data_IF_408622932951
#
_entry.id   IF_408622932951
#
_cell.length_a   1.000
_cell.length_b   1.000
_cell.length_c   1.000
_cell.angle_alpha   90.00
_cell.angle_beta   90.00
_cell.angle_gamma   90.00
#
_symmetry.space_group_name_H-M   'P 1'
#
loop_
_entity.id
_entity.type
_entity.pdbx_description
1 polymer ?
#
# COMPACT_ATOMS: atom_id res chain seq x y z
N UNK A 1 -5.09 20.11 -38.10
CA UNK A 1 -5.73 19.48 -37.49
C UNK A 1 -5.45 19.43 -35.97
N UNK A 2 -5.52 20.30 -34.82
CA UNK A 2 -5.16 20.86 -33.73
C UNK A 2 -5.64 19.95 -32.50
N UNK A 3 -4.64 19.63 -31.76
CA UNK A 3 -4.67 18.11 -31.32
C UNK A 3 -5.94 18.52 -29.87
N UNK A 4 -6.47 19.91 -29.81
CA UNK A 4 -7.32 20.47 -28.92
C UNK A 4 -8.81 19.88 -28.66
N UNK A 5 -9.74 19.42 -30.05
CA UNK A 5 -11.12 18.89 -30.44
C UNK A 5 -11.16 17.39 -29.79
N UNK A 6 -10.10 16.50 -29.69
CA UNK A 6 -10.44 15.14 -29.29
C UNK A 6 -10.88 14.66 -27.76
N UNK A 7 -10.54 15.16 -27.24
CA UNK A 7 -10.66 15.00 -25.30
C UNK A 7 -11.88 15.80 -24.39
N UNK A 8 -12.38 16.36 -25.05
CA UNK A 8 -13.83 16.87 -24.05
C UNK A 8 -13.14 17.75 -23.06
N UNK A 9 -12.40 18.20 -23.28
CA UNK A 9 -12.01 19.89 -22.70
C UNK A 9 -11.27 19.18 -21.24
N UNK A 10 -10.62 17.84 -21.51
CA UNK A 10 -9.55 17.77 -20.69
C UNK A 10 -8.13 17.74 -20.89
N UNK A 11 -7.58 18.39 -20.01
CA UNK A 11 -5.99 18.71 -19.89
C UNK A 11 -5.38 17.65 -19.62
N UNK A 12 -4.43 17.05 -21.14
CA UNK A 12 -3.89 15.94 -21.02
C UNK A 12 -2.76 16.07 -19.69
N UNK A 13 -2.36 14.86 -18.90
CA UNK A 13 -1.07 15.19 -18.39
C UNK A 13 -0.08 14.32 -19.21
N UNK A 14 1.29 14.58 -19.13
CA UNK A 14 2.40 14.21 -19.75
C UNK A 14 3.24 13.42 -18.26
N UNK A 15 3.61 12.27 -18.09
CA UNK A 15 4.24 11.29 -17.84
C UNK A 15 5.22 11.55 -18.12
N UNK A 16 6.63 11.52 -17.22
CA UNK A 16 7.96 11.67 -17.59
C UNK A 16 8.54 10.02 -16.89
N UNK A 17 9.74 9.44 -17.79
CA UNK A 17 10.36 8.42 -16.41
C UNK A 17 11.91 8.53 -17.00
N UNK A 18 12.94 8.32 -15.94
CA UNK A 18 14.03 8.81 -16.22
C UNK A 18 14.75 7.51 -16.27
N UNK A 19 14.82 6.91 -17.69
CA UNK A 19 16.16 6.27 -18.57
C UNK A 19 17.15 5.71 -17.59
N UNK A 20 17.34 6.37 -16.52
CA UNK A 20 18.82 6.08 -15.44
C UNK A 20 18.40 5.32 -13.97
N UNK A 21 17.67 6.11 -13.24
CA UNK A 21 17.27 5.60 -12.40
C UNK A 21 15.82 5.30 -12.01
N UNK A 22 14.97 5.65 -13.09
CA UNK A 22 13.48 4.72 -13.14
C UNK A 22 12.47 5.85 -12.53
N UNK A 23 12.95 7.02 -12.19
CA UNK A 23 12.16 7.85 -11.71
C UNK A 23 10.61 8.16 -12.59
N UNK A 24 9.63 8.44 -11.92
CA UNK A 24 8.71 8.81 -12.47
C UNK A 24 7.75 9.97 -12.02
N UNK A 25 7.63 11.37 -13.15
CA UNK A 25 6.69 12.70 -12.42
C UNK A 25 6.19 12.87 -13.66
N UNK A 26 5.21 14.35 -13.24
CA UNK A 26 5.19 14.50 -14.37
C UNK A 26 5.55 15.44 -14.48
N UNK A 27 5.66 15.79 -16.16
CA UNK A 27 6.49 16.63 -17.15
C UNK A 27 5.59 18.26 -17.17
N UNK A 28 6.27 19.21 -17.01
CA UNK A 28 5.39 20.47 -17.20
C UNK A 28 5.38 20.70 -18.59
N UNK A 29 4.37 21.41 -18.78
CA UNK A 29 3.97 21.87 -20.08
C UNK A 29 5.02 23.19 -21.07
N UNK A 30 6.16 23.77 -19.70
CA UNK A 30 7.25 24.65 -20.12
C UNK A 30 8.20 23.45 -20.12
N UNK A 31 8.21 22.31 -19.95
CA UNK A 31 9.14 21.32 -20.33
C UNK A 31 9.38 20.87 -21.35
N UNK A 32 8.20 20.23 -21.55
CA UNK A 32 7.62 19.95 -22.97
C UNK A 32 8.38 20.49 -24.55
N UNK A 33 8.91 21.57 -24.55
CA UNK A 33 10.12 21.62 -25.72
C UNK A 33 11.50 22.10 -25.57
N UNK A 34 12.02 21.57 -24.24
CA UNK A 34 13.31 21.08 -24.05
C UNK A 34 13.41 19.59 -24.96
N UNK A 35 14.55 19.66 -25.06
CA UNK A 35 15.00 18.43 -26.00
C UNK A 35 15.27 17.15 -24.82
N UNK A 36 15.65 17.73 -23.84
CA UNK A 36 16.01 16.79 -22.64
C UNK A 36 15.62 17.69 -21.36
N UNK A 37 14.25 17.29 -20.70
CA UNK A 37 14.04 17.24 -19.31
C UNK A 37 15.11 16.36 -18.26
N UNK A 38 16.39 16.93 -17.75
CA UNK A 38 17.13 16.82 -16.56
C UNK A 38 16.46 15.51 -15.33
N UNK A 39 16.59 14.60 -14.66
CA UNK A 39 15.99 13.91 -13.65
C UNK A 39 16.14 14.84 -12.89
N UNK A 40 14.85 15.12 -11.74
CA UNK A 40 15.75 15.93 -10.28
C UNK A 40 16.12 15.08 -9.21
N UNK A 41 16.57 13.89 -9.20
CA UNK A 41 17.56 13.12 -8.73
C UNK A 41 19.00 13.79 -8.97
N UNK A 42 19.37 14.56 -10.00
CA UNK A 42 20.82 15.31 -10.40
C UNK A 42 21.88 15.28 -9.48
N UNK A 43 20.93 15.96 -8.10
CA UNK A 43 21.65 16.62 -6.93
C UNK A 43 22.10 15.47 -6.24
N UNK A 44 21.60 13.81 -6.52
CA UNK A 44 22.07 12.89 -6.02
C UNK A 44 22.80 12.10 -7.05
N UNK A 45 23.00 12.40 -7.97
CA UNK A 45 24.45 11.67 -9.04
C UNK A 45 23.55 10.82 -9.94
N UNK A 46 22.20 11.58 -10.47
CA UNK A 46 21.53 10.87 -11.42
C UNK A 46 21.78 11.80 -12.69
N UNK A 47 22.20 10.47 -13.91
CA UNK A 47 22.97 11.59 -15.14
C UNK A 47 21.12 11.56 -15.98
N UNK A 48 20.61 10.66 -16.09
CA UNK A 48 19.65 10.46 -16.75
C UNK A 48 18.78 11.61 -17.14
N UNK A 49 17.49 11.31 -18.15
CA UNK A 49 16.88 12.18 -18.85
C UNK A 49 15.53 11.60 -18.46
N UNK A 50 14.58 12.21 -18.41
CA UNK A 50 12.81 12.11 -18.19
C UNK A 50 12.43 11.39 -19.81
N UNK A 51 12.29 10.59 -20.12
CA UNK A 51 11.63 10.50 -21.31
C UNK A 51 10.04 10.35 -21.47
N UNK A 52 9.29 10.74 -22.13
CA UNK A 52 8.16 10.88 -21.95
C UNK A 52 7.20 9.69 -22.08
N UNK A 53 6.69 8.80 -21.30
CA UNK A 53 6.19 7.73 -20.99
C UNK A 53 4.80 7.70 -21.06
N UNK A 54 4.05 8.41 -20.61
CA UNK A 54 2.30 8.96 -21.38
C UNK A 54 2.33 10.05 -21.64
N UNK A 55 1.23 10.13 -22.55
CA UNK A 55 0.50 11.58 -22.93
C UNK A 55 -0.82 11.01 -22.94
N UNK A 56 -1.74 11.89 -22.13
CA UNK A 56 -3.06 11.61 -22.24
C UNK A 56 -3.58 11.56 -20.69
N UNK A 57 -5.13 11.28 -20.71
CA UNK A 57 -6.08 11.93 -19.35
C UNK A 57 -5.59 10.93 -18.05
N UNK A 58 -5.63 11.70 -17.25
CA UNK A 58 -4.99 11.18 -15.69
C UNK A 58 -5.84 9.70 -15.39
N UNK A 59 -7.01 9.60 -15.94
CA UNK A 59 -7.69 8.73 -15.83
C UNK A 59 -7.10 7.00 -16.60
N UNK A 60 -6.30 7.25 -17.77
CA UNK A 60 -5.53 6.46 -18.18
C UNK A 60 -4.48 6.07 -18.16
N UNK A 61 -3.89 7.04 -17.09
CA UNK A 61 -2.28 6.56 -16.60
C UNK A 61 -2.30 5.07 -16.19
N UNK A 62 -1.37 4.37 -16.81
CA UNK A 62 -0.46 3.29 -16.34
C UNK A 62 -0.52 2.95 -14.57
N UNK A 63 -1.50 1.88 -14.16
CA UNK A 63 -0.55 2.23 -12.98
C UNK A 63 0.70 1.84 -12.27
N UNK A 64 1.69 1.54 -13.08
CA UNK A 64 2.86 1.13 -12.69
C UNK A 64 3.72 2.67 -12.81
N UNK A 65 2.97 3.77 -13.75
CA UNK A 65 3.41 5.46 -13.45
C UNK A 65 2.74 5.99 -12.75
N UNK A 66 1.42 5.91 -12.12
CA UNK A 66 0.94 6.37 -11.36
C UNK A 66 1.91 6.38 -9.95
N UNK A 67 2.07 5.53 -9.49
CA UNK A 67 2.95 5.34 -8.11
C UNK A 67 4.18 6.32 -8.02
N UNK A 68 4.54 7.19 -7.10
CA UNK A 68 5.71 7.67 -6.97
C UNK A 68 7.31 6.34 -6.66
N UNK A 69 7.41 6.32 -7.86
CA UNK A 69 8.50 4.83 -7.80
C UNK A 69 9.69 5.83 -6.99
N UNK A 70 10.15 5.04 -5.95
CA UNK A 70 12.12 5.86 -5.70
C UNK A 70 12.37 5.57 -6.57
N UNK A 71 13.31 6.31 -7.06
CA UNK A 71 14.63 6.37 -7.21
C UNK A 71 15.28 5.56 -7.09
N UNK A 72 16.21 4.80 -8.10
CA UNK A 72 17.46 3.80 -7.26
C UNK A 72 18.94 4.53 -7.51
N UNK A 73 18.74 6.15 -7.66
CA UNK A 73 19.96 6.72 -7.52
C UNK A 73 20.68 6.57 -5.77
N UNK A 74 21.62 6.40 -5.74
CA UNK A 74 22.70 6.38 -4.20
C UNK A 74 22.66 7.56 -3.68
N UNK A 75 22.25 8.03 -2.13
CA UNK A 75 21.29 8.55 -1.24
C UNK A 75 22.87 8.87 -1.09
N UNK A 76 23.69 10.51 -1.38
CA UNK A 76 24.57 10.59 -1.27
C UNK A 76 24.43 11.64 0.10
N UNK A 77 23.33 11.94 0.90
CA UNK A 77 23.11 12.37 1.89
C UNK A 77 23.29 11.63 3.24
N UNK A 78 23.89 10.12 2.63
CA UNK A 78 24.36 9.32 4.03
C UNK A 78 25.96 9.80 4.23
N UNK A 79 26.19 10.66 4.69
CA UNK A 79 27.62 11.07 4.81
C UNK A 79 28.37 10.06 5.73
N UNK A 80 29.70 9.21 5.49
CA UNK A 80 29.66 7.88 6.58
C UNK A 80 29.87 8.64 7.75
N UNK A 81 28.78 8.36 8.55
CA UNK A 81 28.59 8.19 9.74
C UNK A 81 29.74 8.19 10.64
N UNK A 82 30.98 9.30 11.27
CA UNK A 82 31.92 9.30 11.99
C UNK A 82 31.94 7.82 13.03
N UNK A 83 32.65 7.59 13.23
CA UNK A 83 32.48 6.67 14.43
C UNK A 83 32.27 7.20 15.49
N UNK A 84 31.02 6.66 15.84
CA UNK A 84 30.66 6.53 17.53
C UNK A 84 31.06 5.74 18.07
N UNK A 85 32.25 5.69 18.65
CA UNK A 85 32.95 4.77 19.03
C UNK A 85 32.20 4.29 20.97
N UNK A 86 31.53 2.95 20.66
CA UNK A 86 31.22 2.69 21.77
C UNK A 86 31.95 1.59 21.85
N UNK A 87 33.16 1.28 22.79
CA UNK A 87 33.58 0.36 23.33
C UNK A 87 32.32 -0.03 24.68
N UNK A 88 32.45 -1.24 24.09
CA UNK A 88 31.85 -2.44 25.09
C UNK A 88 32.31 -3.68 24.48
N UNK A 89 33.84 -3.97 25.66
CA UNK A 89 34.38 -5.49 25.08
C UNK A 89 33.89 -6.72 25.92
N UNK A 90 33.30 -7.60 24.57
CA UNK A 90 32.78 -8.82 25.09
C UNK A 90 33.61 -9.88 23.93
N UNK A 91 34.42 -10.73 24.56
CA UNK A 91 35.35 -11.55 24.04
C UNK A 91 34.44 -12.36 23.44
N UNK A 92 34.10 -12.99 22.06
CA UNK A 92 34.34 -14.44 21.37
C UNK A 92 33.19 -15.37 22.27
N UNK A 93 32.03 -15.66 21.24
CA UNK A 93 31.69 -17.30 20.86
C UNK A 93 31.43 -16.96 19.66
N UNK A 94 31.95 -17.56 18.43
CA UNK A 94 31.66 -18.00 17.12
C UNK A 94 30.52 -19.34 16.91
N UNK A 95 29.55 -19.01 17.06
CA UNK A 95 28.44 -19.90 17.10
C UNK A 95 27.97 -19.15 15.46
N UNK A 96 27.97 -19.66 14.34
CA UNK A 96 27.55 -19.67 12.95
C UNK A 96 25.70 -19.61 13.48
N UNK A 97 25.49 -18.87 14.05
CA UNK A 97 24.22 -18.24 14.66
C UNK A 97 23.38 -17.36 13.63
N UNK A 98 22.68 -17.13 12.97
CA UNK A 98 21.45 -16.86 12.06
C UNK A 98 20.88 -15.58 12.40
N UNK A 99 22.00 -14.65 12.05
CA UNK A 99 22.01 -13.48 13.09
C UNK A 99 19.68 -12.94 12.47
N UNK A 100 19.10 -13.27 13.95
CA UNK A 100 17.85 -12.50 14.21
C UNK A 100 18.46 -11.33 14.81
N UNK A 101 17.95 -10.39 13.46
CA UNK A 101 17.85 -9.53 13.16
C UNK A 101 16.42 -9.35 14.17
N UNK A 102 16.73 -8.75 15.39
CA UNK A 102 15.35 -8.50 16.00
C UNK A 102 15.11 -6.95 15.56
N UNK A 103 14.02 -7.01 14.51
CA UNK A 103 13.50 -5.82 14.09
C UNK A 103 12.72 -5.41 15.09
N UNK A 104 13.43 -4.20 15.25
CA UNK A 104 12.26 -3.80 16.67
C UNK A 104 11.33 -3.02 15.80
N UNK A 105 9.75 -2.98 16.71
CA UNK A 105 8.96 -2.57 16.06
C UNK A 105 9.45 -0.81 15.70
N UNK A 106 9.20 -0.10 14.59
CA UNK A 106 9.12 1.33 14.86
C UNK A 106 8.09 2.55 15.02
N UNK A 107 6.75 1.62 15.73
CA UNK A 107 6.12 2.14 17.00
C UNK A 107 6.30 2.39 17.75
N UNK A 108 5.85 1.53 18.86
CA UNK A 108 6.65 1.41 19.69
C UNK A 108 8.23 0.96 20.60
N UNK A 109 9.26 1.08 19.66
CA UNK A 109 10.25 0.70 19.55
C UNK A 109 10.35 -0.77 20.94
N UNK A 110 9.84 -1.75 20.74
CA UNK A 110 9.85 -2.87 21.07
C UNK A 110 10.23 -4.11 20.21
N UNK A 111 11.22 -4.97 20.95
CA UNK A 111 11.45 -6.02 20.26
C UNK A 111 10.25 -6.89 19.51
N UNK A 112 9.92 -6.91 17.99
CA UNK A 112 9.64 -7.68 17.31
C UNK A 112 9.96 -9.36 16.48
N UNK A 113 9.02 -10.04 17.33
CA UNK A 113 9.38 -11.52 16.92
C UNK A 113 8.68 -11.12 15.23
N UNK A 114 9.17 -11.53 13.94
CA UNK A 114 8.48 -12.10 12.58
C UNK A 114 7.39 -13.20 12.95
N UNK A 115 7.43 -13.70 13.72
CA UNK A 115 6.45 -14.87 13.91
C UNK A 115 5.16 -14.39 14.45
N UNK A 116 5.18 -13.47 15.10
CA UNK A 116 3.69 -12.36 15.33
C UNK A 116 3.53 -11.07 14.83
N UNK A 117 4.56 -10.83 14.18
CA UNK A 117 4.00 -9.84 12.80
C UNK A 117 2.72 -10.50 11.85
N UNK A 118 1.79 -9.82 12.31
CA UNK A 118 0.63 -10.49 11.39
C UNK A 118 0.84 -9.21 10.29
N UNK A 119 1.41 -8.14 10.48
CA UNK A 119 1.11 -7.21 8.95
C UNK A 119 2.59 -6.28 8.70
N UNK A 120 2.57 -6.18 7.16
CA UNK A 120 3.77 -5.71 6.92
C UNK A 120 3.66 -4.58 5.97
N UNK A 121 4.36 -4.11 5.50
CA UNK A 121 4.16 -3.47 4.39
C UNK A 121 4.97 -3.88 3.15
N UNK A 122 3.88 -3.66 1.56
CA UNK A 122 4.39 -4.49 0.63
C UNK A 122 6.04 -4.08 0.33
N UNK A 123 6.24 -2.99 0.63
CA UNK A 123 8.14 -2.90 0.80
C UNK A 123 8.49 -2.07 -0.36
N UNK A 124 9.84 -1.30 0.07
CA UNK A 124 10.03 -0.08 -0.53
C UNK A 124 11.73 -0.42 -1.18
N UNK A 125 11.88 -0.89 -1.96
CA UNK A 125 13.03 -1.33 -2.77
C UNK A 125 13.40 -3.30 -2.13
N UNK A 126 12.54 -3.96 -1.77
CA UNK A 126 12.46 -5.01 -1.74
C UNK A 126 12.78 -5.35 0.32
N UNK A 127 13.14 -3.91 0.60
CA UNK A 127 12.90 -4.30 2.34
C UNK A 127 11.42 -4.26 2.17
N UNK A 128 10.74 -5.16 3.38
CA UNK A 128 9.36 -4.88 4.04
C UNK A 128 9.91 -4.14 5.43
N UNK A 129 8.95 -3.42 6.03
CA UNK A 129 8.86 -2.85 7.38
C UNK A 129 7.82 -3.99 8.01
N UNK A 130 8.05 -4.31 9.06
CA UNK A 130 6.75 -5.54 10.09
C UNK A 130 6.77 -4.40 11.38
N UNK A 131 5.12 -4.53 11.93
CA UNK A 131 4.90 -3.71 12.74
C UNK A 131 4.20 -4.62 13.92
N UNK A 132 4.22 -4.57 15.31
CA UNK A 132 3.04 -5.69 15.82
C UNK A 132 1.72 -4.92 15.39
N UNK A 133 0.67 -6.34 16.03
CA UNK A 133 -0.83 -6.17 15.22
C UNK A 133 -1.47 -5.02 16.00
N UNK A 134 -1.02 -4.69 17.43
CA UNK A 134 -1.61 -3.48 18.09
C UNK A 134 -1.22 -1.95 17.70
N UNK A 135 0.07 -2.09 17.69
CA UNK A 135 0.58 -0.68 16.79
C UNK A 135 0.18 -0.29 15.81
N UNK A 136 -0.10 -1.27 14.59
CA UNK A 136 -0.33 -1.09 13.31
C UNK A 136 -1.95 -1.14 13.61
N UNK A 137 -3.45 -1.24 14.63
CA UNK A 137 -3.97 -1.08 14.33
C UNK A 137 -4.12 0.57 15.21
N UNK A 138 -3.36 0.67 15.98
CA UNK A 138 -3.48 2.50 16.78
C UNK A 138 -3.57 3.32 15.62
N UNK A 139 -2.45 2.38 15.13
CA UNK A 139 -1.60 3.98 13.60
C UNK A 139 -2.85 4.12 12.23
N UNK A 140 -3.73 2.41 12.17
CA UNK A 140 -4.73 2.62 11.00
C UNK A 140 -5.85 3.87 11.78
N UNK A 141 -6.46 3.75 12.93
CA UNK A 141 -7.36 4.50 13.82
C UNK A 141 -6.84 5.37 13.45
N UNK A 142 -5.60 6.33 13.94
CA UNK A 142 -5.47 7.25 13.43
C UNK A 142 -5.42 7.94 12.38
N UNK A 143 -5.24 7.51 11.08
CA UNK A 143 -4.90 7.39 10.11
C UNK A 143 -7.12 7.68 9.41
N UNK A 144 -7.47 6.71 10.20
CA UNK A 144 -8.75 7.19 9.70
C UNK A 144 -9.49 8.68 10.49
N UNK A 145 -9.02 8.58 12.05
CA UNK A 145 -9.22 10.43 12.27
C UNK A 145 -8.80 11.55 11.59
N UNK A 146 -7.78 10.98 11.01
CA UNK A 146 -7.06 12.79 10.26
C UNK A 146 -7.54 11.91 8.68
N UNK A 147 -8.68 11.54 8.39
CA UNK A 147 -9.36 11.30 6.97
C UNK A 147 -8.05 10.93 5.94
N UNK A 148 -6.78 10.35 6.43
CA UNK A 148 -5.82 9.94 5.42
C UNK A 148 -5.95 8.58 5.46
N UNK A 149 -5.16 8.28 3.89
CA UNK A 149 -4.89 6.64 3.75
C UNK A 149 -4.08 5.68 4.65
N UNK A 150 -4.32 4.72 5.03
CA UNK A 150 -3.90 3.67 5.75
C UNK A 150 -1.99 3.25 5.31
N UNK A 151 -0.99 4.19 4.93
CA UNK A 151 -0.21 3.71 4.53
C UNK A 151 1.03 3.40 5.65
N UNK A 152 2.22 3.03 5.17
CA UNK A 152 3.11 2.83 6.17
C UNK A 152 3.50 3.55 6.76
N UNK A 153 4.10 4.18 8.15
CA UNK A 153 4.48 5.32 8.29
C UNK A 153 6.17 6.01 8.09
N UNK A 154 6.39 4.55 7.94
CA UNK A 154 8.47 4.65 7.54
C UNK A 154 8.52 4.65 5.92
N UNK A 155 7.47 4.15 4.51
CA UNK A 155 8.02 3.80 3.44
C UNK A 155 6.69 4.78 2.80
N UNK A 156 5.32 4.98 3.27
CA UNK A 156 4.25 5.38 2.54
C UNK A 156 3.70 4.56 1.19
N UNK A 157 4.04 3.23 1.87
CA UNK A 157 3.71 2.01 0.71
C UNK A 157 2.45 1.10 1.46
N UNK A 158 1.87 1.21 0.19
CA UNK A 158 0.60 -0.13 1.25
C UNK A 158 0.60 -0.75 2.59
N UNK A 159 0.15 -1.10 3.07
CA UNK A 159 -0.16 -1.79 4.23
C UNK A 159 -0.57 -3.44 3.97
N UNK A 160 0.44 -4.64 3.96
CA UNK A 160 -0.17 -5.96 4.03
C UNK A 160 -0.69 -6.38 5.20
N UNK A 161 -1.94 -7.58 5.16
CA UNK A 161 -1.87 -8.29 6.67
C UNK A 161 -2.06 -9.66 6.01
N UNK A 162 -1.41 -10.24 7.33
CA UNK A 162 -1.38 -11.74 6.87
C UNK A 162 -3.09 -12.27 7.36
N UNK A 163 -3.47 -13.09 6.75
CA UNK A 163 -5.04 -13.92 7.41
C UNK A 163 -5.02 -14.25 8.74
N UNK A 164 -4.21 -15.53 7.94
CA UNK A 164 -4.14 -16.72 9.44
C UNK A 164 -3.46 -15.73 10.70
N UNK A 165 -2.61 -15.05 10.41
CA UNK A 165 -1.91 -14.68 11.85
C UNK A 165 -2.77 -13.42 12.14
N UNK A 166 -3.25 -12.72 11.73
CA UNK A 166 -4.53 -11.73 12.25
C UNK A 166 -5.20 -11.97 13.18
N UNK A 167 -6.21 -13.58 12.71
CA UNK A 167 -6.84 -13.81 13.32
C UNK A 167 -6.72 -14.98 14.55
N UNK A 168 -5.25 -15.84 14.10
CA UNK A 168 -4.50 -15.88 15.43
C UNK A 168 -4.61 -15.01 16.66
N UNK A 169 -3.56 -13.80 15.96
CA UNK A 169 -3.89 -12.84 16.81
C UNK A 169 -5.26 -12.26 17.83
N UNK A 170 -6.00 -12.12 16.54
CA UNK A 170 -7.37 -11.43 17.43
C UNK A 170 -8.29 -12.46 18.58
N UNK A 171 -8.17 -13.74 18.13
CA UNK A 171 -8.44 -15.17 18.97
C UNK A 171 -7.33 -15.22 20.39
N UNK A 172 -6.25 -14.40 20.07
CA UNK A 172 -5.36 -14.52 21.37
C UNK A 172 -5.42 -13.20 22.32
N UNK A 173 -5.62 -12.37 21.73
CA UNK A 173 -5.63 -10.74 22.34
C UNK A 173 -6.89 -10.24 23.56
N UNK A 174 -7.47 -11.17 23.88
CA UNK A 174 -8.52 -11.42 24.67
C UNK A 174 -8.53 -10.26 25.85
N UNK A 175 -7.85 -9.19 26.01
CA UNK A 175 -7.54 -8.19 27.49
C UNK A 175 -6.75 -6.96 26.61
N UNK A 176 -5.95 -7.64 26.24
CA UNK A 176 -4.43 -6.07 25.90
C UNK A 176 -4.76 -5.16 24.41
N UNK A 177 -5.76 -5.38 23.78
CA UNK A 177 -6.44 -4.39 22.87
C UNK A 177 -7.95 -3.51 23.13
N UNK A 178 -7.73 -2.41 22.63
CA UNK A 178 -8.77 -1.64 23.42
C UNK A 178 -10.17 -2.16 22.05
N UNK A 179 -11.27 -2.13 22.64
CA UNK A 179 -12.29 -3.01 21.93
C UNK A 179 -12.51 -2.23 20.24
N UNK A 180 -12.26 -0.81 20.47
CA UNK A 180 -11.70 0.05 19.02
C UNK A 180 -10.49 -0.52 17.79
N UNK A 181 -9.90 -0.68 18.44
CA UNK A 181 -8.89 -1.76 17.60
C UNK A 181 -9.19 -2.44 17.40
N UNK A 182 -9.66 -3.46 17.81
CA UNK A 182 -10.02 -4.76 18.26
C UNK A 182 -11.34 -5.18 16.78
N UNK A 183 -12.37 -4.11 16.84
CA UNK A 183 -13.33 -3.99 15.97
C UNK A 183 -12.82 -3.57 14.45
N UNK A 184 -11.66 -2.29 14.85
CA UNK A 184 -10.90 -2.17 12.83
C UNK A 184 -10.32 -3.40 12.53
N UNK A 185 -9.90 -4.03 13.53
CA UNK A 185 -9.07 -5.25 12.95
C UNK A 185 -9.88 -6.65 12.57
N UNK A 186 -10.99 -6.96 13.63
CA UNK A 186 -12.16 -7.76 12.81
C UNK A 186 -12.46 -7.36 11.68
N UNK A 187 -12.80 -6.27 11.37
CA UNK A 187 -13.32 -5.81 10.13
C UNK A 187 -12.02 -5.98 8.77
N UNK A 188 -10.97 -6.01 9.29
CA UNK A 188 -9.79 -5.89 7.81
C UNK A 188 -9.83 -7.43 7.60
N UNK A 189 -9.65 -8.10 9.09
CA UNK A 189 -9.76 -9.84 8.53
C UNK A 189 -10.81 -10.47 8.17
N UNK A 190 -11.84 -9.65 8.00
CA UNK A 190 -13.22 -10.38 7.59
C UNK A 190 -12.90 -9.92 5.72
N UNK A 191 -12.82 -8.80 5.43
CA UNK A 191 -12.82 -8.13 4.41
C UNK A 191 -11.51 -9.42 3.49
N UNK A 192 -9.96 -9.52 4.48
CA UNK A 192 -8.97 -10.44 4.20
C UNK A 192 -9.80 -11.69 3.77
N UNK A 193 -10.83 -12.69 4.38
CA UNK A 193 -11.29 -13.69 4.39
C UNK A 193 -11.98 -13.88 2.83
N UNK A 194 -12.81 -12.64 2.57
CA UNK A 194 -13.54 -12.21 1.55
C UNK A 194 -13.05 -12.15 0.23
N UNK A 195 -11.87 -11.83 0.42
CA UNK A 195 -10.34 -11.79 -0.95
C UNK A 195 -9.81 -12.53 -1.10
N UNK A 196 -9.79 -12.66 -2.76
CA UNK A 196 -8.59 -13.77 -2.56
C UNK A 196 -7.18 -13.30 -2.37
N UNK A 197 -6.53 -13.90 -1.61
CA UNK A 197 -4.59 -13.41 -1.65
C UNK A 197 -4.10 -13.96 -2.44
N UNK A 198 -2.46 -13.55 -1.93
CA UNK A 198 -1.53 -14.12 -2.65
C UNK A 198 -1.15 -15.48 -2.04
N UNK A 199 -0.77 -16.15 -3.06
CA UNK A 199 -0.30 -17.69 -2.65
C UNK A 199 0.60 -17.59 -0.82
N UNK A 200 0.85 -16.48 -0.30
CA UNK A 200 1.35 -16.46 0.80
C UNK A 200 0.13 -16.07 2.08
N UNK A 201 -0.92 -15.89 1.41
CA UNK A 201 -1.81 -14.95 2.63
C UNK A 201 -1.80 -14.16 2.79
N UNK A 202 -1.38 -12.89 2.27
CA UNK A 202 -0.93 -11.21 2.62
C UNK A 202 -2.34 -10.89 1.67
N UNK A 203 -2.76 -9.82 2.10
CA UNK A 203 -4.06 -9.13 1.52
C UNK A 203 -3.45 -7.65 1.76
N UNK A 204 -3.58 -6.96 0.83
CA UNK A 204 -3.29 -5.50 0.53
C UNK A 204 -4.91 -4.69 1.83
N UNK A 205 -4.30 -3.98 2.63
CA UNK A 205 -5.50 -3.06 3.44
C UNK A 205 -4.98 -1.57 2.41
N UNK A 206 -6.52 -1.17 1.98
CA UNK A 206 -6.87 0.14 1.16
C UNK A 206 -8.14 0.49 2.21
N UNK A 207 -7.96 2.21 1.85
CA UNK A 207 -8.75 3.02 2.08
C UNK A 207 -10.83 2.44 2.39
N UNK A 208 -10.80 2.19 1.17
CA UNK A 208 -11.78 1.31 0.83
C UNK A 208 -12.78 0.16 1.92
N UNK A 209 -11.69 -0.51 2.49
CA UNK A 209 -11.99 -1.79 3.31
C UNK A 209 -11.95 -1.16 4.83
N UNK A 210 -11.30 -0.03 5.15
CA UNK A 210 -11.37 0.62 6.38
C UNK A 210 -13.02 1.21 6.37
N UNK A 211 -12.94 2.31 5.59
CA UNK A 211 -14.28 2.74 5.67
C UNK A 211 -15.91 2.67 5.75
N UNK A 212 -15.43 0.92 4.87
CA UNK A 212 -16.68 -0.68 5.39
C UNK A 212 -16.85 -0.49 6.60
N UNK A 213 -16.06 -0.38 7.55
CA UNK A 213 -15.69 -0.67 8.88
C UNK A 213 -16.96 -0.08 9.76
N UNK A 214 -16.66 1.13 9.09
CA UNK A 214 -17.40 2.38 10.14
C UNK A 214 -19.10 2.17 10.13
N UNK A 215 -19.78 1.48 9.08
CA UNK A 215 -20.94 1.27 8.97
C UNK A 215 -20.98 -0.21 9.27
N UNK A 216 -20.73 -0.85 9.53
CA UNK A 216 -20.93 -2.31 10.43
C UNK A 216 -20.64 -2.50 11.63
N UNK A 217 -20.15 -1.62 12.46
CA UNK A 217 -20.07 -1.18 13.64
C UNK A 217 -21.02 -0.60 14.45
N UNK A 218 -22.10 0.28 13.73
CA UNK A 218 -22.92 0.70 14.24
C UNK A 218 -22.18 2.25 14.86
N UNK A 219 -21.87 2.49 14.86
CA UNK A 219 -21.01 3.92 15.59
C UNK A 219 -21.63 4.71 14.42
N UNK A 220 -22.65 5.11 14.19
CA UNK A 220 -23.23 6.25 13.72
C UNK A 220 -22.03 7.71 14.40
N UNK A 221 -21.11 7.29 13.41
CA UNK A 221 -20.24 8.78 13.72
C UNK A 221 -21.04 10.07 12.86
N UNK A 222 -21.54 10.82 13.60
CA UNK A 222 -21.98 12.07 13.47
C UNK A 222 -21.58 12.99 12.30
N UNK A 223 -20.51 12.29 11.45
CA UNK A 223 -20.25 13.48 10.36
C UNK A 223 -21.35 13.99 9.76
N UNK A 224 -21.86 14.83 9.76
CA UNK A 224 -23.38 15.58 8.84
C UNK A 224 -23.17 15.07 7.44
N UNK A 225 -24.13 14.54 6.24
CA UNK A 225 -24.44 14.48 5.41
C UNK A 225 -23.75 13.85 4.43
N UNK A 226 -24.07 12.26 4.64
CA UNK A 226 -24.58 11.97 3.23
C UNK A 226 -25.35 10.59 3.76
N UNK A 227 -26.50 10.76 3.98
CA UNK A 227 -27.72 9.82 3.58
C UNK A 227 -28.01 9.31 2.23
N UNK A 228 -27.32 9.23 1.40
CA UNK A 228 -27.76 8.41 -0.07
C UNK A 228 -27.15 6.82 -0.19
N UNK A 229 -27.77 6.28 0.27
CA UNK A 229 -27.89 4.93 -0.58
C UNK A 229 -27.23 3.53 -0.39
N UNK A 230 -27.04 3.05 0.67
CA UNK A 230 -26.32 1.62 0.75
C UNK A 230 -27.56 0.69 0.40
N UNK A 231 -27.90 0.54 -0.43
CA UNK A 231 -28.97 -0.56 -1.03
C UNK A 231 -28.47 -1.03 -2.80
N UNK A 232 -27.28 -1.21 -2.47
CA UNK A 232 -26.97 -2.06 -3.61
C UNK A 232 -24.77 -2.11 -4.05
N UNK A 233 -24.70 -3.09 -3.46
CA UNK A 233 -23.10 -3.10 -3.81
C UNK A 233 -22.53 -4.30 -3.93
N UNK A 234 -23.25 -5.79 -3.06
CA UNK A 234 -22.68 -6.76 -2.94
C UNK A 234 -23.90 -8.05 -3.79
N UNK A 235 -24.12 -7.73 -5.34
CA UNK A 235 -25.24 -8.61 -5.49
C UNK A 235 -24.73 -8.09 -6.93
N UNK A 236 -23.45 -8.71 -7.93
CA UNK A 236 -23.75 -9.02 -8.93
C UNK A 236 -22.53 -9.42 -9.84
N UNK A 237 -22.33 -10.52 -9.51
CA UNK A 237 -21.04 -11.08 -9.96
C UNK A 237 -20.77 -13.09 -10.19
N UNK A 238 -22.42 -13.08 -10.11
CA UNK A 238 -22.73 -14.92 -9.92
C UNK A 238 -23.66 -14.86 -11.40
N UNK A 239 -24.05 -14.27 -11.87
CA UNK A 239 -25.32 -14.36 -12.86
C UNK A 239 -24.50 -14.76 -14.42
N UNK A 240 -23.14 -14.68 -14.78
CA UNK A 240 -23.32 -15.46 -15.88
C UNK A 240 -23.08 -17.09 -16.09
N UNK A 241 -23.01 -17.42 -15.16
CA UNK A 241 -22.87 -18.89 -14.54
C UNK A 241 -24.02 -20.01 -15.08
N UNK A 242 -25.24 -19.21 -14.43
CA UNK A 242 -26.68 -19.75 -14.71
C UNK A 242 -27.36 -19.88 -16.06
N UNK A 243 -26.74 -18.77 -16.85
CA UNK A 243 -27.00 -18.83 -18.31
C UNK A 243 -26.56 -19.53 -19.39
N UNK A 244 -25.36 -20.42 -19.22
CA UNK A 244 -25.17 -21.17 -19.90
C UNK A 244 -25.70 -22.89 -19.31
N UNK A 245 -25.70 -23.18 -17.95
CA UNK A 245 -26.41 -24.34 -18.03
C UNK A 245 -27.80 -24.77 -18.44
N UNK A 246 -28.67 -23.53 -18.33
CA UNK A 246 -29.89 -23.29 -19.35
C UNK A 246 -30.40 -23.41 -20.77
N UNK A 247 -28.84 -23.08 -21.08
CA UNK A 247 -28.97 -23.32 -23.02
C UNK A 247 -28.77 -24.84 -22.94
N UNK A 248 -27.64 -25.65 -22.12
CA UNK A 248 -27.35 -26.92 -22.34
C UNK A 248 -28.77 -28.05 -22.52
N UNK A 249 -29.23 -27.55 -20.85
CA UNK A 249 -30.34 -28.65 -20.23
C UNK A 249 -31.55 -28.42 -21.66
N UNK A 250 -31.52 -27.48 -22.74
CA UNK A 250 -32.91 -27.67 -23.53
C UNK A 250 -32.49 -28.40 -24.73
N UNK A 251 -30.83 -28.13 -24.98
CA UNK A 251 -30.87 -28.87 -26.27
C UNK A 251 -30.76 -30.32 -25.67
N UNK A 252 -30.71 -31.06 -24.47
CA UNK A 252 -30.83 -32.42 -24.54
C UNK A 252 -32.47 -32.72 -24.66
N UNK A 253 -33.29 -31.93 -24.64
CA UNK A 253 -34.94 -31.73 -25.06
C UNK A 253 -34.98 -32.06 -26.25
N UNK A 254 -34.23 -31.89 -27.32
CA UNK A 254 -34.59 -32.18 -28.90
C UNK A 254 -34.25 -33.21 -29.53
#
# INVERSE_FOLDING_TARGET
>A
MGIGEFLGGVTPIVRGHCDSCGFVRNIWVSELHLDEVPCDHRKRGCVGVLTKAYVGPKAGVPSHLSGSRRCSCPDETRAPDAASSSSSSSLGQASSGQQDVNEECPVCCEPLKMTDAAMRCRGCAGHRHYFHAACLASWIRQCQKDDNDPNCPICRGPLLVHKRRLGDFLRSAGGSLEQEDRSALQCVHEHAEATAGDEEGWFEVNRDVIQNVAIATGVLVAAGALAFGLAKAFGNRNKDKDKDQREDRDRERQ
#
